data_IF_038976861548
#
_entry.id   IF_038976861548
#
_cell.length_a   1.000
_cell.length_b   1.000
_cell.length_c   1.000
_cell.angle_alpha   90.00
_cell.angle_beta   90.00
_cell.angle_gamma   90.00
#
_symmetry.space_group_name_H-M   'P 1'
#
loop_
_entity.id
_entity.type
_entity.pdbx_description
1 polymer ?
#
# COMPACT_ATOMS: atom_id res chain seq x y z
N UNK A 1 -13.84 15.70 -12.37
CA UNK A 1 -12.63 15.36 -13.18
C UNK A 1 -12.11 14.67 -13.90
N UNK A 2 -10.74 15.08 -14.99
CA UNK A 2 -10.72 14.18 -15.65
C UNK A 2 -10.00 12.58 -15.01
N UNK A 3 -10.03 11.31 -15.78
CA UNK A 3 -9.09 10.38 -15.72
C UNK A 3 -7.56 10.37 -14.93
N UNK A 4 -6.90 10.59 -14.12
CA UNK A 4 -5.87 10.74 -13.83
C UNK A 4 -5.21 9.27 -14.57
N UNK A 5 -4.00 8.98 -15.31
CA UNK A 5 -3.21 8.10 -15.89
C UNK A 5 -1.83 8.60 -15.59
N UNK A 6 -1.10 7.82 -14.10
CA UNK A 6 0.11 8.12 -14.02
C UNK A 6 1.35 7.25 -14.60
N UNK A 7 1.97 7.52 -15.44
CA UNK A 7 2.97 6.62 -16.15
C UNK A 7 4.34 6.35 -15.33
N UNK A 8 4.56 5.34 -14.64
CA UNK A 8 5.62 5.08 -13.95
C UNK A 8 7.37 5.37 -13.84
N UNK A 9 7.87 6.04 -12.94
CA UNK A 9 9.25 5.09 -12.29
C UNK A 9 8.36 3.72 -11.65
N UNK A 10 9.53 3.51 -10.85
CA UNK A 10 8.92 2.18 -9.80
C UNK A 10 8.05 2.45 -9.05
N UNK A 11 7.81 1.29 -8.62
CA UNK A 11 6.30 1.45 -7.75
C UNK A 11 6.58 2.47 -6.06
N UNK A 12 7.16 3.12 -5.90
CA UNK A 12 7.12 4.15 -4.86
C UNK A 12 6.42 5.81 -5.13
N UNK A 13 5.97 5.54 -6.37
CA UNK A 13 5.27 6.41 -6.83
C UNK A 13 3.93 6.53 -6.20
N UNK A 14 3.94 5.05 -6.41
CA UNK A 14 2.64 4.51 -5.51
C UNK A 14 1.95 5.37 -4.45
N UNK A 15 2.92 5.85 -3.26
CA UNK A 15 2.06 6.05 -2.24
C UNK A 15 1.58 7.24 -2.80
N UNK A 16 2.14 8.34 -3.25
CA UNK A 16 2.10 9.70 -3.54
C UNK A 16 0.10 9.39 -4.12
N UNK A 17 0.16 8.64 -5.12
CA UNK A 17 -0.81 8.57 -6.30
C UNK A 17 -1.94 7.85 -5.13
N UNK A 18 -1.74 6.85 -4.30
CA UNK A 18 -2.72 6.36 -3.08
C UNK A 18 -3.20 7.82 -2.33
N UNK A 19 -2.23 8.38 -1.94
CA UNK A 19 -2.65 9.85 -0.74
C UNK A 19 -3.32 10.50 -1.74
N UNK A 20 -3.49 11.20 -3.08
CA UNK A 20 -3.65 11.83 -3.54
C UNK A 20 -5.21 11.22 -3.63
N UNK A 21 -5.42 10.12 -4.01
CA UNK A 21 -6.92 9.52 -4.72
C UNK A 21 -7.53 9.45 -3.06
N UNK A 22 -6.90 9.16 -2.05
CA UNK A 22 -8.15 9.26 -1.30
C UNK A 22 -8.33 10.77 -0.37
N UNK A 23 -7.58 11.31 -0.78
CA UNK A 23 -7.97 12.56 -0.11
C UNK A 23 -9.10 13.49 -1.09
N UNK A 24 -9.01 12.80 -2.22
CA UNK A 24 -10.23 13.44 -3.26
C UNK A 24 -11.49 12.04 -3.44
N UNK A 25 -11.02 11.50 -2.81
CA UNK A 25 -11.87 10.37 -2.91
C UNK A 25 -12.07 9.53 -1.65
N UNK A 26 -12.47 10.30 -0.52
CA UNK A 26 -12.44 9.32 0.88
C UNK A 26 -13.29 8.02 0.92
N UNK A 27 -14.26 7.81 0.08
CA UNK A 27 -14.40 6.82 -0.05
C UNK A 27 -14.35 5.52 -0.85
N UNK A 28 -13.30 5.76 -2.14
CA UNK A 28 -13.01 5.47 -2.85
C UNK A 28 -12.35 4.16 -2.28
N UNK A 29 -12.79 3.19 -3.33
CA UNK A 29 -11.53 1.89 -3.47
C UNK A 29 -10.63 1.49 -4.30
N UNK A 30 -9.41 0.69 -3.72
CA UNK A 30 -8.27 0.66 -4.35
C UNK A 30 -7.88 -0.96 -4.58
N UNK A 31 -7.74 -1.50 -5.88
CA UNK A 31 -6.96 -2.91 -6.34
C UNK A 31 -5.48 -2.53 -6.15
N UNK A 32 -4.89 -2.85 -5.59
CA UNK A 32 -3.54 -3.37 -5.87
C UNK A 32 -3.29 -4.48 -6.17
N UNK A 33 -2.72 -4.43 -7.60
CA UNK A 33 -2.50 -5.77 -8.39
C UNK A 33 -0.86 -5.65 -8.61
N UNK A 34 0.25 -7.28 -7.67
CA UNK A 34 1.55 -7.06 -7.66
C UNK A 34 1.22 -8.28 -7.20
N UNK A 35 2.65 -9.01 -7.49
CA UNK A 35 3.26 -9.71 -6.67
C UNK A 35 3.40 -9.53 -5.50
N UNK A 36 3.86 -8.64 -4.82
CA UNK A 36 3.99 -8.38 -3.43
C UNK A 36 3.07 -7.37 -2.95
N UNK A 37 3.23 -6.98 -1.29
CA UNK A 37 2.10 -6.43 -0.87
C UNK A 37 2.58 -5.23 -0.86
N UNK A 38 3.91 -4.41 -0.81
CA UNK A 38 4.15 -2.89 -0.57
C UNK A 38 4.11 -2.25 0.59
N UNK A 39 4.20 -3.27 1.54
CA UNK A 39 3.45 -3.26 2.60
C UNK A 39 4.65 -2.90 3.73
N UNK A 40 5.61 -3.09 3.54
CA UNK A 40 6.79 -3.23 4.46
C UNK A 40 6.57 -1.96 5.14
N UNK A 41 7.08 -1.56 6.66
CA UNK A 41 7.43 -0.35 7.44
C UNK A 41 8.85 -0.70 7.11
N UNK A 42 9.50 1.12 7.46
CA UNK A 42 10.91 1.48 7.87
C UNK A 42 11.61 -0.21 8.56
N UNK A 43 11.08 -0.58 9.55
CA UNK A 43 11.61 -1.48 10.23
C UNK A 43 11.39 -3.14 9.99
N UNK A 44 10.38 -2.94 8.74
CA UNK A 44 10.34 -4.44 8.39
C UNK A 44 10.82 -4.75 7.30
N UNK A 45 11.01 -3.64 6.41
CA UNK A 45 11.69 -3.85 5.18
C UNK A 45 13.46 -4.65 5.38
N UNK A 46 13.34 -5.80 4.49
CA UNK A 46 14.32 -7.01 4.56
C UNK A 46 15.31 -6.03 3.67
N UNK A 47 15.00 -5.33 2.63
CA UNK A 47 16.63 -4.44 1.81
C UNK A 47 16.26 -2.79 2.25
N UNK A 48 15.36 -2.16 2.41
CA UNK A 48 15.01 -0.47 2.68
C UNK A 48 15.19 -0.02 1.43
N UNK A 49 14.37 -1.07 0.12
CA UNK A 49 14.10 -0.28 -0.87
C UNK A 49 12.91 0.36 -0.84
N UNK A 50 12.23 1.24 -1.00
CA UNK A 50 11.09 2.29 -1.33
C UNK A 50 9.96 1.92 -1.80
N UNK A 51 10.60 1.30 -2.70
CA UNK A 51 9.23 0.74 -3.80
C UNK A 51 8.45 -0.51 -2.63
N UNK A 52 8.67 -1.05 -2.02
CA UNK A 52 7.81 -2.29 -1.36
C UNK A 52 7.38 -1.62 0.37
N UNK A 53 7.47 -0.35 -0.24
CA UNK A 53 6.76 0.90 1.08
C UNK A 53 5.66 1.33 1.15
N UNK A 54 5.10 1.32 -0.33
CA UNK A 54 4.22 2.53 -0.64
C UNK A 54 3.08 2.54 0.21
N UNK A 55 2.39 1.72 0.43
CA UNK A 55 0.95 1.35 0.95
C UNK A 55 1.43 1.32 2.84
N UNK A 56 2.59 0.93 2.79
CA UNK A 56 2.42 0.86 4.62
C UNK A 56 2.49 2.90 4.87
N UNK A 57 3.62 3.50 3.92
CA UNK A 57 3.41 4.90 4.32
C UNK A 57 2.33 5.72 3.45
N UNK A 58 1.07 4.62 2.66
CA UNK A 58 0.05 5.58 2.69
C UNK A 58 -1.39 5.18 3.88
N UNK A 59 -1.17 4.17 4.14
CA UNK A 59 -1.81 3.50 5.49
C UNK A 59 -1.30 4.45 6.90
N UNK A 60 -0.08 5.11 7.05
CA UNK A 60 0.38 6.01 8.15
C UNK A 60 0.65 4.97 9.21
N UNK A 61 1.18 3.56 8.75
CA UNK A 61 1.88 2.60 9.63
C UNK A 61 3.08 3.15 9.81
N UNK A 62 3.51 2.80 11.33
CA UNK A 62 4.71 3.37 11.73
C UNK A 62 4.80 4.93 11.84
N UNK A 63 4.09 5.86 12.02
CA UNK A 63 4.62 7.21 11.36
C UNK A 63 5.49 7.81 12.39
N UNK A 64 5.81 7.78 13.68
CA UNK A 64 6.67 7.67 14.62
C UNK A 64 8.54 7.32 14.40
N UNK A 65 8.10 6.36 13.07
CA UNK A 65 9.72 5.94 12.65
C UNK A 65 9.87 6.54 11.56
N UNK A 66 9.07 7.51 10.73
CA UNK A 66 9.30 7.50 9.58
C UNK A 66 10.84 8.45 9.54
N UNK A 67 11.09 8.68 8.32
CA UNK A 67 12.20 9.82 7.63
C UNK A 67 11.76 11.12 7.76
N UNK A 68 12.07 12.55 8.34
CA UNK A 68 11.57 13.77 8.56
C UNK A 68 11.00 13.97 7.37
N UNK A 69 11.18 13.31 6.13
CA UNK A 69 11.27 13.47 4.58
C UNK A 69 9.94 13.52 4.50
N UNK A 70 9.35 12.61 5.29
CA UNK A 70 7.61 12.01 4.70
C UNK A 70 6.52 12.64 6.10
N UNK A 71 7.11 13.63 6.60
CA UNK A 71 6.29 14.56 7.61
C UNK A 71 5.20 15.42 7.04
N UNK A 72 4.88 15.54 5.40
CA UNK A 72 3.78 16.28 5.12
C UNK A 72 2.84 14.94 4.92
N UNK A 73 3.22 13.95 4.84
CA UNK A 73 2.29 13.14 4.75
C UNK A 73 1.29 12.76 6.27
N UNK A 74 2.18 12.98 7.36
CA UNK A 74 1.11 13.14 8.44
C UNK A 74 0.04 14.06 8.76
N UNK A 75 0.39 15.58 7.66
CA UNK A 75 -0.51 16.55 7.81
C UNK A 75 -1.32 16.14 6.59
N UNK A 76 -2.07 15.24 6.28
CA UNK A 76 -3.22 15.36 4.87
C UNK A 76 -4.00 14.33 6.62
N UNK A 77 -5.34 14.97 5.66
CA UNK A 77 -6.53 14.61 6.64
C UNK A 77 -7.05 13.46 6.41
N UNK A 78 -6.36 12.50 4.96
CA UNK A 78 -7.13 11.16 5.10
C UNK A 78 -6.15 10.21 4.60
N UNK A 79 -6.07 8.63 5.03
CA UNK A 79 -5.17 8.02 4.79
C UNK A 79 -5.55 6.51 4.14
N UNK A 80 -5.29 5.76 3.52
CA UNK A 80 -5.78 4.53 2.82
C UNK A 80 -5.95 3.60 4.35
N UNK A 81 -7.43 3.52 4.61
CA UNK A 81 -8.17 2.51 5.42
C UNK A 81 -7.75 0.94 4.89
N UNK A 82 -7.48 -0.06 5.75
CA UNK A 82 -7.57 -1.30 5.45
C UNK A 82 -8.66 -1.72 4.59
N UNK A 83 -9.74 -1.69 4.71
CA UNK A 83 -10.99 -1.63 4.27
C UNK A 83 -11.29 -0.72 2.53
N UNK A 84 -10.38 -0.01 2.56
CA UNK A 84 -10.34 0.42 0.89
C UNK A 84 -9.43 -0.03 0.23
N UNK A 85 -8.53 -1.12 0.54
CA UNK A 85 -7.70 -1.76 -0.38
C UNK A 85 -7.82 -3.08 -0.24
N UNK A 86 -7.55 -3.78 -1.71
CA UNK A 86 -7.78 -5.07 -1.88
C UNK A 86 -6.72 -5.74 -2.71
N UNK A 87 -5.62 -6.87 -2.49
CA UNK A 87 -4.82 -6.96 -3.20
C UNK A 87 -5.48 -8.07 -4.04
N UNK A 88 -4.75 -8.69 -5.67
CA UNK A 88 -4.50 -9.33 -6.47
C UNK A 88 -3.34 -10.11 -7.38
N UNK A 89 -2.73 -10.75 -6.79
CA UNK A 89 -1.58 -11.53 -7.32
C UNK A 89 -0.50 -11.50 -7.01
N UNK A 90 -0.55 -11.74 -5.27
CA UNK A 90 0.13 -11.96 -4.25
C UNK A 90 1.00 -13.43 -4.25
N UNK A 91 2.12 -13.44 -4.45
CA UNK A 91 2.95 -14.46 -4.24
C UNK A 91 4.22 -14.56 -3.66
N UNK A 92 4.76 -13.22 -3.67
CA UNK A 92 5.96 -13.44 -2.79
C UNK A 92 5.86 -12.17 -1.85
N UNK A 93 5.42 -12.22 -0.63
CA UNK A 93 5.09 -11.39 0.37
C UNK A 93 5.89 -11.59 1.75
N UNK A 94 6.13 -10.94 2.31
CA UNK A 94 7.24 -11.26 3.41
C UNK A 94 6.62 -11.19 4.59
N UNK A 95 7.32 -12.22 5.61
CA UNK A 95 7.06 -11.93 7.02
C UNK A 95 6.04 -10.72 8.22
N UNK A 96 6.56 -9.82 7.71
CA UNK A 96 6.57 -8.50 8.20
C UNK A 96 5.16 -8.00 7.57
N UNK A 97 4.75 -8.09 6.13
CA UNK A 97 3.61 -8.12 5.10
C UNK A 97 2.76 -8.86 5.28
N UNK A 98 2.61 -9.93 5.88
CA UNK A 98 2.20 -11.28 5.98
C UNK A 98 1.51 -10.78 7.42
N UNK A 99 1.84 -10.55 8.15
CA UNK A 99 1.75 -9.88 9.98
C UNK A 99 0.45 -8.74 9.41
N UNK A 100 1.07 -7.67 8.61
CA UNK A 100 0.35 -6.36 8.84
C UNK A 100 -1.24 -7.04 7.94
N UNK A 101 -0.86 -7.68 7.05
CA UNK A 101 -2.45 -8.26 6.13
C UNK A 101 -3.33 -8.83 7.01
N UNK A 102 -2.91 -9.62 7.68
CA UNK A 102 -3.66 -10.56 8.69
C UNK A 102 -4.12 -9.81 9.76
N UNK A 103 -3.37 -8.84 10.75
CA UNK A 103 -3.73 -7.78 12.00
C UNK A 103 -4.80 -7.13 11.41
N UNK A 104 -4.28 -6.11 10.38
CA UNK A 104 -5.49 -4.71 9.70
C UNK A 104 -6.43 -5.42 8.75
N UNK A 105 -6.90 -6.86 8.37
CA UNK A 105 -8.03 -7.86 7.99
C UNK A 105 -8.26 -7.08 6.69
N UNK A 106 -6.61 -6.90 5.97
CA UNK A 106 -6.86 -6.43 4.73
C UNK A 106 -7.29 -7.37 3.75
N UNK A 107 -8.23 -7.30 2.42
CA UNK A 107 -8.55 -8.26 1.45
C UNK A 107 -7.32 -8.53 0.90
N UNK A 108 -6.81 -9.92 0.82
CA UNK A 108 -5.78 -10.00 -0.10
C UNK A 108 -6.33 -11.94 -0.54
N UNK A 109 -6.60 -11.81 -2.35
CA UNK A 109 -6.67 -12.80 -3.06
C UNK A 109 -5.00 -12.64 -3.64
N UNK A 110 -4.31 -13.54 -3.29
CA UNK A 110 -3.41 -14.28 -3.44
C UNK A 110 -3.47 -15.23 -5.13
N UNK A 111 -1.84 -15.47 -5.62
CA UNK A 111 -2.14 -16.48 -7.18
C UNK A 111 -2.60 -17.96 -6.78
N UNK A 112 -3.03 -18.74 -5.36
CA UNK A 112 -3.91 -19.40 -4.85
C UNK A 112 -5.03 -19.11 -4.79
N UNK A 113 -5.62 -17.99 -4.80
CA UNK A 113 -6.80 -17.76 -5.05
C UNK A 113 -7.44 -17.23 -6.29
N UNK A 114 -6.55 -16.99 -7.64
CA UNK A 114 -6.36 -16.89 -8.60
C UNK A 114 -6.67 -18.26 -9.68
N UNK A 115 -5.05 -18.77 -9.14
CA UNK A 115 -4.83 -20.37 -9.70
C UNK A 115 -6.57 -21.30 -8.69
N UNK A 116 -7.30 -20.98 -7.72
CA UNK A 116 -8.66 -22.00 -7.82
C UNK A 116 -9.51 -21.22 -8.09
N UNK A 117 -9.94 -19.69 -8.34
CA UNK A 117 -10.82 -19.31 -8.49
C UNK A 117 -11.36 -18.89 -10.25
N UNK A 118 -10.35 -18.90 -10.83
CA UNK A 118 -9.72 -17.42 -11.94
C UNK A 118 -9.62 -16.49 -12.23
#
# INVERSE_FOLDING_TARGET
>A
GTLPLTVGGDHSIGMSTLLAFVNQNPDGGILWIDAHADLNTPETTPSGNLHGLPVAFAMGLKEENWPPHFDWIKKLPHKVKPSQIAYIGLRDVDAGEKKYIRDLGITAFSMYHVDKYG
#
